data_IF_706191884727
#
_entry.id   IF_706191884727
#
_cell.length_a   1.000
_cell.length_b   1.000
_cell.length_c   1.000
_cell.angle_alpha   90.00
_cell.angle_beta   90.00
_cell.angle_gamma   90.00
#
_symmetry.space_group_name_H-M   'P 1'
#
loop_
_entity.id
_entity.type
_entity.pdbx_description
1 polymer ?
#
# COMPACT_ATOMS: atom_id res chain seq x y z
N UNK A 1 17.06 -13.14 9.38
CA UNK A 1 16.74 -11.89 8.51
C UNK A 1 16.00 -11.32 9.85
N UNK A 2 15.57 -9.80 9.59
CA UNK A 2 15.44 -9.20 11.09
C UNK A 2 13.55 -8.95 10.44
N UNK A 3 12.61 -9.71 11.32
CA UNK A 3 11.38 -9.89 10.98
C UNK A 3 10.82 -8.27 10.93
N UNK A 4 10.20 -8.10 10.04
CA UNK A 4 9.56 -6.86 9.41
C UNK A 4 8.70 -6.61 10.11
N UNK A 5 9.16 -5.12 10.24
CA UNK A 5 7.93 -4.39 11.29
C UNK A 5 6.61 -4.12 10.57
N UNK A 6 6.18 -4.37 10.54
CA UNK A 6 4.85 -4.29 9.54
C UNK A 6 3.64 -4.01 10.73
N UNK A 7 2.82 -3.11 10.86
CA UNK A 7 1.48 -2.62 11.56
C UNK A 7 0.59 -3.47 10.33
N UNK A 8 -0.73 -3.49 10.19
CA UNK A 8 -1.55 -4.15 9.73
C UNK A 8 -3.02 -4.00 10.36
N UNK A 9 -4.15 -3.68 9.67
CA UNK A 9 -5.50 -3.52 9.91
C UNK A 9 -6.31 -3.80 8.92
N UNK A 10 -7.87 -4.27 8.71
CA UNK A 10 -8.81 -4.34 8.06
C UNK A 10 -9.80 -3.71 8.75
N UNK A 11 -10.77 -3.26 7.81
CA UNK A 11 -12.18 -2.47 7.63
C UNK A 11 -12.88 -3.47 7.22
N UNK A 12 -14.03 -3.78 7.63
CA UNK A 12 -15.13 -4.71 7.22
C UNK A 12 -16.23 -3.51 7.01
N UNK A 13 -17.37 -3.68 5.99
CA UNK A 13 -17.77 -3.33 5.32
C UNK A 13 -18.91 -3.91 4.94
N UNK A 14 -20.74 -3.37 5.37
CA UNK A 14 -21.63 -4.19 4.96
C UNK A 14 -22.55 -2.81 4.09
N UNK A 15 -23.31 -3.35 3.30
CA UNK A 15 -24.22 -2.24 2.85
C UNK A 15 -24.78 -1.57 3.32
N UNK A 16 -25.61 -0.32 3.33
CA UNK A 16 -26.27 0.62 4.24
C UNK A 16 -25.26 0.68 6.11
N UNK A 17 -24.40 0.06 6.49
CA UNK A 17 -23.34 0.39 7.82
C UNK A 17 -22.13 0.80 7.36
N UNK A 18 -21.65 1.81 8.39
CA UNK A 18 -20.27 2.20 8.40
C UNK A 18 -19.66 1.88 8.46
N UNK A 19 -18.16 1.55 8.27
CA UNK A 19 -17.18 0.43 7.62
C UNK A 19 -16.31 0.25 9.92
N UNK A 20 -16.27 -0.55 9.73
CA UNK A 20 -15.73 -1.45 11.25
C UNK A 20 -14.25 -1.62 10.97
N UNK A 21 -13.25 -0.91 11.51
CA UNK A 21 -11.58 -1.01 11.58
C UNK A 21 -11.80 -1.76 12.75
N UNK A 22 -10.16 -3.03 12.45
CA UNK A 22 -9.48 -3.41 13.15
C UNK A 22 -8.02 -3.65 13.36
N UNK A 23 -7.67 -3.26 14.03
CA UNK A 23 -6.01 -3.27 14.51
C UNK A 23 -5.80 -5.03 14.33
N UNK A 24 -4.44 -5.47 13.80
CA UNK A 24 -4.09 -6.41 13.36
C UNK A 24 -2.99 -7.16 14.23
N UNK A 25 -2.69 -7.66 15.38
CA UNK A 25 -1.65 -8.58 15.84
C UNK A 25 -1.56 -9.85 15.12
N UNK A 26 -0.17 -10.39 14.77
CA UNK A 26 0.68 -11.90 14.76
C UNK A 26 -0.19 -12.83 15.70
N UNK A 27 -0.40 -14.15 15.01
CA UNK A 27 -0.71 -15.52 15.86
C UNK A 27 -0.58 -16.40 15.10
N UNK A 28 0.71 -16.95 15.30
CA UNK A 28 1.00 -18.48 14.31
C UNK A 28 0.71 -18.31 13.01
N UNK A 29 1.54 -17.13 12.17
CA UNK A 29 0.96 -16.64 10.88
C UNK A 29 -0.32 -16.27 10.44
N UNK A 30 -1.25 -16.01 11.02
CA UNK A 30 -2.53 -15.60 11.32
C UNK A 30 -2.52 -14.12 11.92
N UNK A 31 -2.95 -13.27 10.96
CA UNK A 31 -3.69 -11.94 11.48
C UNK A 31 -5.15 -12.32 12.26
N UNK A 32 -4.54 -11.51 13.45
CA UNK A 32 -6.06 -11.82 14.08
C UNK A 32 -6.49 -10.03 14.77
N UNK A 33 -7.62 -9.93 15.36
CA UNK A 33 -8.08 -8.56 15.55
C UNK A 33 -7.14 -8.78 16.95
N UNK A 34 -6.27 -7.26 17.57
CA UNK A 34 -5.67 -7.05 18.30
C UNK A 34 -6.40 -7.13 20.04
N UNK A 35 -7.85 -6.70 19.41
CA UNK A 35 -8.62 -6.83 20.98
C UNK A 35 -9.56 -7.87 21.43
N UNK A 36 -8.96 -9.13 20.49
CA UNK A 36 -9.70 -10.11 20.60
C UNK A 36 -10.58 -10.25 19.94
N UNK A 37 -11.61 -9.72 19.31
CA UNK A 37 -12.93 -9.72 18.59
C UNK A 37 -12.79 -11.00 17.47
N UNK A 38 -13.94 -11.28 17.29
CA UNK A 38 -13.65 -12.33 15.90
C UNK A 38 -14.23 -11.40 14.42
N UNK A 39 -13.61 -12.06 13.83
CA UNK A 39 -13.38 -11.52 12.50
C UNK A 39 -14.18 -12.26 11.48
N UNK A 40 -14.87 -11.36 10.33
CA UNK A 40 -15.66 -12.57 9.84
C UNK A 40 -14.69 -12.66 8.72
N UNK A 41 -13.37 -13.04 8.73
CA UNK A 41 -12.52 -13.05 7.24
C UNK A 41 -10.84 -13.73 8.25
N UNK A 42 -10.63 -14.41 7.84
CA UNK A 42 -9.60 -15.35 7.87
C UNK A 42 -8.26 -14.33 7.60
N UNK A 43 -7.02 -13.96 7.94
CA UNK A 43 -6.18 -13.71 7.32
C UNK A 43 -4.90 -14.32 7.74
N UNK A 44 -4.49 -14.95 6.73
CA UNK A 44 -2.93 -15.47 6.84
C UNK A 44 -2.11 -14.48 6.01
N UNK A 45 -0.97 -14.17 6.96
CA UNK A 45 0.70 -13.78 6.09
C UNK A 45 1.81 -14.40 6.04
N UNK A 46 2.57 -14.47 5.14
CA UNK A 46 3.88 -14.85 5.07
C UNK A 46 4.78 -14.20 4.54
N UNK A 47 6.35 -14.60 5.06
CA UNK A 47 7.16 -13.51 4.59
C UNK A 47 8.21 -14.94 4.14
N UNK A 48 8.67 -14.66 2.68
CA UNK A 48 9.38 -15.76 2.25
C UNK A 48 10.62 -14.57 1.86
N UNK A 49 12.06 -15.26 1.26
CA UNK A 49 12.81 -14.37 0.54
C UNK A 49 12.78 -15.17 -0.72
N UNK A 50 13.78 -14.06 -1.03
CA UNK A 50 14.20 -14.01 -2.89
C UNK A 50 14.75 -13.53 -3.09
N UNK A 51 16.20 -14.10 -3.06
CA UNK A 51 17.61 -13.37 -2.94
C UNK A 51 17.81 -12.44 -1.57
N UNK A 52 17.74 -11.14 -1.69
CA UNK A 52 18.46 -10.36 -1.21
C UNK A 52 17.03 -9.59 -0.66
N UNK A 53 15.59 -9.73 -1.14
CA UNK A 53 14.36 -9.40 -1.14
C UNK A 53 13.28 -10.29 -0.08
N UNK A 54 12.52 -9.65 0.47
CA UNK A 54 11.51 -10.33 0.92
C UNK A 54 10.11 -9.99 0.29
N UNK A 55 9.81 -10.95 0.40
CA UNK A 55 8.22 -11.61 -0.04
C UNK A 55 7.34 -11.12 0.86
N UNK A 56 6.53 -10.14 0.96
CA UNK A 56 5.65 -10.36 2.39
C UNK A 56 4.13 -10.56 0.99
N UNK A 57 3.00 -12.13 1.97
CA UNK A 57 1.89 -12.28 1.47
C UNK A 57 0.98 -12.22 2.13
N UNK A 58 -0.21 -11.58 1.73
CA UNK A 58 -1.39 -11.95 2.56
C UNK A 58 -2.53 -12.83 2.14
N UNK A 59 -3.24 -12.86 2.48
CA UNK A 59 -4.35 -14.27 2.05
C UNK A 59 -5.58 -13.96 2.73
N UNK A 60 -6.28 -13.22 2.19
CA UNK A 60 -7.66 -13.25 2.98
C UNK A 60 -9.02 -13.84 2.50
N UNK A 61 -9.52 -14.73 3.31
CA UNK A 61 -10.50 -16.07 3.01
C UNK A 61 -11.58 -15.70 3.84
N UNK A 62 -12.46 -15.02 3.33
CA UNK A 62 -14.70 -14.29 3.71
C UNK A 62 -14.92 -15.77 4.10
N UNK A 63 -14.84 -15.56 5.74
CA UNK A 63 -16.07 -15.98 6.36
C UNK A 63 -17.52 -15.87 6.53
N UNK A 64 -17.80 -14.52 5.96
CA UNK A 64 -18.93 -14.02 5.53
C UNK A 64 -18.89 -12.82 4.16
N UNK A 65 -19.72 -13.51 3.24
CA UNK A 65 -19.85 -12.16 2.39
C UNK A 65 -19.83 -10.76 2.97
N UNK A 66 -18.89 -9.80 2.18
CA UNK A 66 -18.85 -8.49 2.90
C UNK A 66 -17.99 -7.79 1.81
N UNK A 67 -17.62 -6.64 2.17
CA UNK A 67 -16.61 -5.89 1.93
C UNK A 67 -15.71 -5.58 2.56
N UNK A 68 -14.20 -5.58 2.11
CA UNK A 68 -13.08 -5.94 3.00
C UNK A 68 -12.01 -4.64 2.58
N UNK A 69 -11.76 -4.35 3.49
CA UNK A 69 -9.90 -3.59 2.71
C UNK A 69 -9.17 -3.80 4.15
N UNK A 70 -7.67 -3.78 3.47
CA UNK A 70 -6.75 -4.70 4.03
C UNK A 70 -5.52 -3.36 4.20
N UNK A 71 -4.57 -2.87 5.14
CA UNK A 71 -3.65 -2.19 5.55
C UNK A 71 -2.84 -2.36 5.66
N UNK A 72 -1.86 -2.26 5.61
CA UNK A 72 -0.32 -2.32 5.97
C UNK A 72 0.35 -1.01 5.82
N UNK A 73 1.48 -1.02 7.03
CA UNK A 73 2.72 -0.07 7.01
C UNK A 73 3.52 -0.58 7.71
N UNK A 74 4.55 -0.72 6.73
CA UNK A 74 5.97 -1.25 7.28
C UNK A 74 6.78 0.10 7.55
N UNK A 75 7.40 -0.12 9.39
CA UNK A 75 8.32 0.89 9.93
C UNK A 75 9.95 0.47 8.71
N UNK A 76 10.55 1.65 8.31
CA UNK A 76 11.73 1.13 7.54
C UNK A 76 12.79 1.63 8.47
N UNK A 77 12.25 2.49 9.76
CA UNK A 77 13.64 2.46 10.39
C UNK A 77 14.72 3.59 10.12
N UNK A 78 14.02 3.89 9.14
CA UNK A 78 14.64 5.71 8.27
C UNK A 78 14.45 6.84 8.92
N UNK A 79 14.55 7.68 9.58
CA UNK A 79 14.41 8.92 9.97
C UNK A 79 13.31 10.14 9.02
N UNK A 80 12.72 10.19 9.53
CA UNK A 80 11.33 10.89 8.57
C UNK A 80 12.03 12.57 8.12
N UNK A 81 13.39 12.94 9.39
CA UNK A 81 13.79 14.11 8.62
C UNK A 81 15.66 13.92 7.59
N UNK A 82 15.15 14.50 7.02
CA UNK A 82 16.18 13.90 6.10
C UNK A 82 16.27 12.89 5.16
N UNK A 83 15.24 12.00 4.94
CA UNK A 83 14.63 10.74 4.10
C UNK A 83 14.12 11.98 2.90
N UNK A 84 14.55 11.19 1.69
CA UNK A 84 13.56 11.60 0.48
C UNK A 84 12.93 10.50 -0.26
N UNK A 85 11.77 10.59 -0.83
CA UNK A 85 11.16 9.46 -1.43
C UNK A 85 10.49 9.43 -2.79
N UNK A 86 10.77 8.30 -3.14
CA UNK A 86 10.68 8.33 -4.97
C UNK A 86 9.06 7.54 -5.08
N UNK A 87 8.24 8.18 -5.45
CA UNK A 87 6.90 8.10 -5.89
C UNK A 87 6.72 8.91 -7.03
N UNK A 88 6.07 8.28 -8.10
CA UNK A 88 5.48 9.17 -9.32
C UNK A 88 4.52 9.07 -9.84
N UNK A 89 3.60 10.11 -9.67
CA UNK A 89 2.18 9.75 -9.88
C UNK A 89 2.04 10.63 -11.52
N UNK A 90 1.22 9.96 -12.51
CA UNK A 90 1.25 10.28 -13.82
C UNK A 90 0.70 11.88 -14.15
N UNK A 91 -0.12 12.04 -12.69
CA UNK A 91 -0.70 13.55 -13.20
C UNK A 91 0.13 14.86 -12.51
N UNK A 92 1.24 14.48 -12.26
CA UNK A 92 1.45 15.36 -10.84
C UNK A 92 2.94 15.48 -11.09
N UNK A 93 3.17 16.43 -12.35
CA UNK A 93 4.31 16.92 -12.99
C UNK A 93 5.22 17.93 -12.10
N UNK A 94 4.58 18.59 -11.02
CA UNK A 94 5.53 19.33 -10.62
C UNK A 94 4.88 19.85 -9.45
N UNK A 95 5.87 20.33 -8.54
CA UNK A 95 5.31 20.94 -6.81
C UNK A 95 4.67 22.20 -7.11
N UNK A 96 4.64 22.92 -7.93
CA UNK A 96 3.47 24.15 -8.28
C UNK A 96 2.19 23.34 -8.57
N UNK A 97 2.12 22.45 -9.25
CA UNK A 97 0.56 22.31 -9.75
C UNK A 97 0.11 21.66 -8.70
N UNK A 98 0.78 21.07 -7.47
CA UNK A 98 -0.07 20.26 -6.49
C UNK A 98 0.70 21.24 -5.19
N UNK A 99 0.18 22.49 -4.77
CA UNK A 99 0.65 22.90 -3.51
C UNK A 99 0.31 22.59 -2.35
N UNK A 100 -0.94 21.95 -2.29
CA UNK A 100 -0.98 20.57 -1.17
C UNK A 100 -0.45 19.46 -0.68
N UNK A 101 0.67 18.93 -2.11
CA UNK A 101 0.92 18.13 -2.08
C UNK A 101 2.52 17.96 -1.21
N UNK A 102 3.07 19.10 -1.32
CA UNK A 102 4.06 19.52 -0.22
C UNK A 102 4.16 19.48 1.00
N UNK A 103 2.64 20.19 1.34
CA UNK A 103 2.26 20.22 2.91
C UNK A 103 2.02 18.70 3.34
N UNK A 104 1.36 18.05 2.16
CA UNK A 104 1.21 16.70 3.18
C UNK A 104 2.55 15.90 3.53
N UNK A 105 2.79 15.18 4.76
CA UNK A 105 3.61 14.07 5.01
C UNK A 105 3.04 12.53 5.34
N UNK A 106 2.07 12.22 4.46
CA UNK A 106 1.51 11.40 4.05
C UNK A 106 0.83 11.10 2.78
N UNK A 107 0.95 10.26 2.23
CA UNK A 107 0.26 10.11 1.04
C UNK A 107 0.08 8.44 0.53
N UNK A 108 -1.26 8.11 0.08
CA UNK A 108 -1.54 6.93 -0.35
C UNK A 108 -2.08 7.09 -1.99
N UNK A 109 -1.55 6.59 -2.82
CA UNK A 109 -1.77 6.36 -4.50
C UNK A 109 -2.02 4.84 -5.18
N UNK A 110 -3.47 5.35 -5.40
CA UNK A 110 -3.44 3.67 -6.27
C UNK A 110 -2.46 3.33 -7.67
N UNK A 111 -2.45 2.08 -7.30
CA UNK A 111 -0.78 1.65 -7.61
C UNK A 111 -0.80 1.76 -9.46
N UNK A 112 -2.08 1.97 -10.16
CA UNK A 112 -1.99 1.77 -11.48
C UNK A 112 -1.62 3.36 -12.08
N UNK A 113 -1.83 3.98 -11.17
CA UNK A 113 -1.57 5.89 -11.10
C UNK A 113 -0.11 5.99 -11.23
N UNK A 114 1.14 5.35 -10.48
CA UNK A 114 2.47 5.45 -10.12
C UNK A 114 2.94 4.83 -11.55
N UNK A 115 4.33 5.26 -11.43
CA UNK A 115 4.79 4.84 -13.17
C UNK A 115 5.62 3.86 -13.41
N UNK A 116 5.49 3.20 -12.14
CA UNK A 116 6.04 1.97 -11.90
C UNK A 116 5.17 1.50 -10.32
N UNK A 117 4.71 0.37 -9.77
CA UNK A 117 4.02 -0.16 -8.99
C UNK A 117 4.88 -0.37 -7.46
N UNK A 118 5.36 1.02 -7.12
CA UNK A 118 6.65 1.02 -6.16
C UNK A 118 6.47 2.50 -5.57
N UNK A 119 6.79 2.04 -4.23
CA UNK A 119 6.91 3.12 -3.40
C UNK A 119 8.58 3.37 -2.65
N UNK A 120 9.47 4.13 -2.58
CA UNK A 120 10.49 3.82 -1.53
C UNK A 120 11.09 5.56 -0.75
N UNK A 121 11.52 5.00 0.26
CA UNK A 121 12.13 6.03 1.19
C UNK A 121 13.54 5.78 0.91
N UNK A 122 14.02 6.66 0.66
CA UNK A 122 15.98 6.84 0.83
C UNK A 122 16.55 8.16 1.92
N UNK A 123 17.77 7.97 2.39
CA UNK A 123 18.39 8.46 3.52
C UNK A 123 19.47 8.59 3.02
N UNK A 124 19.92 9.96 2.70
CA UNK A 124 21.22 10.24 1.95
C UNK A 124 22.42 9.96 3.46
N UNK A 125 22.07 10.65 4.14
CA UNK A 125 23.12 10.62 5.39
C UNK A 125 23.65 9.13 6.11
N UNK A 126 22.66 7.96 6.01
CA UNK A 126 22.75 6.80 6.13
C UNK A 126 23.06 5.85 5.05
N UNK A 127 23.15 6.46 3.78
CA UNK A 127 23.17 5.91 2.54
C UNK A 127 21.90 4.59 2.09
N UNK A 128 20.92 4.25 2.68
CA UNK A 128 20.16 3.49 2.94
C UNK A 128 18.97 3.81 2.05
N UNK A 129 18.27 2.73 1.47
CA UNK A 129 16.67 2.78 0.82
C UNK A 129 16.09 1.47 1.36
N UNK A 130 14.37 1.86 1.66
CA UNK A 130 13.52 0.51 1.95
C UNK A 130 12.68 1.42 0.71
N UNK A 131 12.46 0.00 -0.25
CA UNK A 131 11.14 0.46 -1.46
C UNK A 131 10.12 -1.10 -0.86
N UNK A 132 8.89 -0.68 -0.96
CA UNK A 132 7.79 -1.48 -1.46
C UNK A 132 7.42 -1.84 -2.68
N UNK A 133 7.55 -2.34 -3.07
CA UNK A 133 6.82 -3.00 -4.91
C UNK A 133 5.45 -4.03 -5.05
N UNK A 134 4.63 -3.78 -5.77
CA UNK A 134 3.31 -4.89 -5.15
C UNK A 134 4.31 -5.67 -6.54
N UNK A 135 3.43 -6.97 -6.19
CA UNK A 135 3.52 -8.09 -6.91
C UNK A 135 2.78 -8.49 -7.48
N UNK A 136 2.81 -8.43 -9.35
CA UNK A 136 1.55 -8.15 -10.37
C UNK A 136 1.20 -9.69 -10.10
N UNK A 137 0.10 -10.04 -10.38
CA UNK A 137 -0.60 -11.40 -10.63
C UNK A 137 -1.07 -11.30 -12.36
N UNK A 138 -1.01 -11.93 -12.94
CA UNK A 138 -1.85 -11.95 -14.30
C UNK A 138 -3.10 -11.71 -15.00
N UNK A 139 -3.80 -11.61 -13.96
CA UNK A 139 -5.52 -11.33 -13.94
C UNK A 139 -5.31 -10.19 -13.95
N UNK A 140 -6.19 -9.50 -15.38
CA UNK A 140 -6.29 -8.25 -15.10
C UNK A 140 -7.62 -8.09 -14.52
N UNK A 141 -8.39 -7.17 -14.18
CA UNK A 141 -9.77 -7.50 -13.19
C UNK A 141 -9.91 -6.14 -13.76
N UNK A 142 -11.24 -5.68 -13.72
CA UNK A 142 -11.95 -4.22 -14.34
C UNK A 142 -12.57 -3.74 -12.91
N UNK A 143 -12.20 -2.69 -12.44
CA UNK A 143 -13.01 -2.12 -11.63
C UNK A 143 -14.20 -1.88 -12.28
N UNK A 144 -15.52 -2.50 -11.52
CA UNK A 144 -16.76 -2.74 -11.92
C UNK A 144 -18.03 -1.66 -11.11
N UNK A 145 -17.95 -1.21 -9.94
CA UNK A 145 -18.76 -0.80 -8.90
C UNK A 145 -18.08 0.26 -8.30
N UNK A 146 -18.75 1.91 -8.09
CA UNK A 146 -18.42 2.66 -7.13
C UNK A 146 -19.97 3.19 -6.86
N UNK A 147 -19.91 3.42 -5.28
CA UNK A 147 -21.51 4.56 -4.60
C UNK A 147 -20.68 5.89 -5.29
N UNK A 148 -21.62 6.78 -5.31
CA UNK A 148 -21.36 8.36 -4.67
C UNK A 148 -20.59 8.78 -3.50
N UNK A 149 -19.34 9.77 -3.76
CA UNK A 149 -18.87 10.17 -2.60
C UNK A 149 -17.57 9.42 -2.50
N UNK A 150 -16.84 9.58 -1.45
CA UNK A 150 -15.37 8.98 -1.05
C UNK A 150 -15.53 7.74 -0.85
N UNK A 151 -16.44 6.73 -0.60
CA UNK A 151 -16.59 5.46 -0.52
C UNK A 151 -17.34 4.60 -1.81
N UNK A 152 -15.85 3.65 -2.41
CA UNK A 152 -16.25 2.93 -3.45
C UNK A 152 -16.65 1.16 -2.77
N UNK A 153 -17.13 0.50 -3.27
CA UNK A 153 -17.92 -0.82 -3.06
C UNK A 153 -17.70 -1.57 -4.43
N UNK A 154 -16.55 -2.09 -4.15
CA UNK A 154 -15.82 -3.13 -6.11
C UNK A 154 -16.63 -4.32 -5.60
N UNK A 155 -16.67 -4.68 -6.80
CA UNK A 155 -17.57 -5.85 -7.00
C UNK A 155 -16.24 -6.86 -7.07
N UNK A 156 -15.49 -6.55 -8.20
CA UNK A 156 -13.87 -7.16 -8.23
C UNK A 156 -12.93 -5.92 -8.78
N UNK A 157 -11.95 -6.01 -7.78
CA UNK A 157 -10.41 -5.29 -8.17
C UNK A 157 -9.36 -5.95 -8.05
N UNK A 158 -7.89 -5.89 -8.98
CA UNK A 158 -6.66 -6.52 -8.41
C UNK A 158 -5.97 -4.79 -8.26
N UNK A 159 -6.39 -3.76 -8.09
CA UNK A 159 -5.90 -2.72 -7.40
C UNK A 159 -5.93 -2.36 -5.89
N UNK A 160 -4.29 -1.94 -5.78
CA UNK A 160 -4.49 -1.78 -4.28
C UNK A 160 -3.56 -0.51 -4.52
N UNK A 161 -2.71 -0.19 -3.24
CA UNK A 161 -2.00 0.95 -2.97
C UNK A 161 -0.46 1.18 -2.50
N UNK A 162 -0.18 1.77 -2.78
CA UNK A 162 1.33 2.54 -2.18
C UNK A 162 1.31 3.77 -1.89
N UNK A 163 2.52 4.07 -0.69
CA UNK A 163 2.16 5.18 -0.42
C UNK A 163 3.71 5.18 0.86
N UNK A 164 4.09 6.11 1.31
CA UNK A 164 4.29 6.74 2.83
C UNK A 164 3.59 7.40 3.75
N UNK A 165 4.35 7.20 4.96
CA UNK A 165 3.95 8.50 5.98
C UNK A 165 5.15 8.49 6.63
N UNK A 166 5.47 10.19 7.22
CA UNK A 166 6.64 10.64 7.09
C UNK A 166 5.81 11.38 8.55
N UNK A 167 5.16 11.41 9.13
CA UNK A 167 4.60 12.23 10.18
C UNK A 167 5.02 11.34 11.52
N UNK A 168 5.37 10.49 11.61
CA UNK A 168 6.35 10.21 12.76
C UNK A 168 8.16 10.37 12.96
N UNK A 169 8.58 9.72 13.64
CA UNK A 169 10.27 9.71 13.92
C UNK A 169 10.72 9.37 12.52
N UNK A 170 10.36 7.88 12.35
CA UNK A 170 10.50 7.29 11.28
C UNK A 170 9.86 6.87 10.31
N UNK A 171 10.09 6.84 8.95
CA UNK A 171 9.62 6.97 7.42
C UNK A 171 8.70 5.05 7.56
N UNK A 172 7.21 5.23 7.35
CA UNK A 172 6.80 4.25 7.32
C UNK A 172 6.48 4.17 5.68
N UNK A 173 6.25 3.03 4.79
CA UNK A 173 5.95 3.13 3.77
C UNK A 173 4.69 2.33 4.20
N UNK A 174 3.42 2.44 2.96
CA UNK A 174 2.05 2.06 3.37
C UNK A 174 1.56 1.61 2.05
N UNK A 175 1.31 0.42 1.98
CA UNK A 175 0.73 -0.37 1.14
C UNK A 175 -0.93 -1.12 1.87
N UNK A 176 -1.43 -1.65 0.13
CA UNK A 176 -2.63 -2.03 0.94
C UNK A 176 -3.90 -2.88 -0.20
N UNK A 177 -4.65 -3.57 -0.05
CA UNK A 177 -5.59 -3.97 -1.01
C UNK A 177 -7.09 -3.92 -0.25
N UNK A 178 -8.43 -3.51 -1.61
CA UNK A 178 -7.83 -2.88 -2.44
C UNK A 178 -7.88 -1.38 -2.52
N UNK A 179 -7.51 -0.49 -3.27
CA UNK A 179 -6.94 0.76 -3.04
C UNK A 179 -7.17 1.89 -2.21
N UNK A 180 -6.46 2.60 -1.19
CA UNK A 180 -7.11 4.06 -1.14
C UNK A 180 -6.32 4.78 -1.80
N UNK A 181 -6.61 6.66 -1.55
CA UNK A 181 -5.95 7.34 -2.00
C UNK A 181 -6.42 8.87 -1.07
N UNK A 182 -5.45 8.68 -0.42
CA UNK A 182 -5.50 10.20 0.88
C UNK A 182 -3.91 10.88 0.70
N UNK A 183 -3.82 12.39 1.32
CA UNK A 183 -5.16 12.61 1.63
C UNK A 183 -6.42 13.54 0.65
N UNK A 184 -5.58 13.65 -0.38
CA UNK A 184 -6.80 14.02 -1.17
C UNK A 184 -5.79 14.19 -2.87
N UNK A 185 -6.58 13.53 -3.86
CA UNK A 185 -5.95 13.80 -4.91
C UNK A 185 -6.61 14.65 -5.94
N UNK A 186 -5.70 14.69 -7.13
CA UNK A 186 -5.63 15.25 -8.04
C UNK A 186 -5.97 15.72 -8.97
N UNK A 187 -7.17 15.92 -9.58
CA UNK A 187 -7.70 15.50 -10.72
C UNK A 187 -7.20 16.84 -11.80
N UNK A 188 -8.18 16.48 -13.01
CA UNK A 188 -6.96 17.11 -14.76
C UNK A 188 -7.22 18.76 -14.76
N UNK A 189 -8.43 19.14 -13.91
CA UNK A 189 -8.73 20.68 -13.60
C UNK A 189 -7.81 21.21 -12.36
N UNK A 190 -6.68 20.85 -12.04
CA UNK A 190 -5.93 21.26 -10.85
C UNK A 190 -6.92 21.51 -9.32
N UNK A 191 -7.82 20.79 -9.61
CA UNK A 191 -8.96 20.61 -8.23
C UNK A 191 -8.72 19.51 -7.48
N UNK A 192 -7.92 19.97 -6.18
CA UNK A 192 -8.73 18.71 -5.34
C UNK A 192 -9.46 18.02 -4.97
N UNK A 193 -9.69 16.75 -4.89
CA UNK A 193 -10.91 15.78 -4.68
C UNK A 193 -10.86 14.88 -3.35
N UNK A 194 -11.94 14.86 -2.57
CA UNK A 194 -11.93 13.92 -1.20
C UNK A 194 -11.54 12.72 -1.43
N UNK A 195 -10.53 12.46 -0.38
CA UNK A 195 -9.79 10.69 -0.31
C UNK A 195 -11.18 9.92 -0.77
N UNK A 196 -10.34 8.50 -1.19
CA UNK A 196 -11.14 7.40 -2.07
C UNK A 196 -11.11 6.07 -0.76
N UNK A 197 -11.77 5.82 -0.62
CA UNK A 197 -11.72 4.25 0.78
C UNK A 197 -12.41 3.08 -0.54
N UNK A 198 -11.56 2.26 -0.97
CA UNK A 198 -12.15 1.43 -1.63
C UNK A 198 -12.32 -0.01 -0.74
N UNK A 199 -13.54 -0.89 -1.01
CA UNK A 199 -14.49 -1.89 -0.33
C UNK A 199 -14.50 -2.98 -1.22
N UNK A 200 -13.05 -4.23 -1.33
CA UNK A 200 -13.60 -5.41 -2.32
C UNK A 200 -14.57 -6.39 -1.71
N UNK A 201 -15.37 -6.47 -2.58
CA UNK A 201 -16.01 -7.91 -2.52
C UNK A 201 -15.66 -9.19 -2.44
N UNK A 202 -15.85 -9.67 -1.12
CA UNK A 202 -15.61 -11.01 -0.96
C UNK A 202 -16.54 -12.12 -0.20
N UNK A 203 -16.88 -13.01 -1.23
CA UNK A 203 -17.79 -13.81 -0.97
C UNK A 203 -17.52 -15.09 -0.09
N UNK A 204 -18.84 -15.15 0.56
CA UNK A 204 -18.45 -16.60 1.76
C UNK A 204 -17.41 -17.65 1.05
N UNK A 205 -16.30 -17.57 1.91
CA UNK A 205 -15.76 -19.26 1.13
C UNK A 205 -14.32 -18.99 0.41
N UNK A 206 -14.84 -17.72 -0.66
CA UNK A 206 -13.63 -16.80 -1.29
C UNK A 206 -12.15 -16.57 -1.03
N UNK A 207 -11.27 -16.66 -1.28
CA UNK A 207 -9.97 -16.45 -1.23
C UNK A 207 -9.32 -15.11 -2.04
N UNK A 208 -8.65 -14.33 -1.27
CA UNK A 208 -7.58 -13.53 -2.35
C UNK A 208 -6.63 -13.27 -1.41
N UNK A 209 -5.79 -14.07 -2.16
CA UNK A 209 -3.98 -13.07 -2.51
C UNK A 209 -3.13 -12.48 -2.65
N UNK A 210 -2.57 -11.68 -2.25
CA UNK A 210 -1.92 -10.39 -2.85
C UNK A 210 -0.63 -10.16 -2.00
N UNK A 211 0.31 -9.68 -2.99
CA UNK A 211 1.71 -9.98 -2.38
C UNK A 211 2.78 -8.77 -2.81
N UNK A 212 3.55 -8.25 -1.81
CA UNK A 212 4.57 -7.22 -2.32
C UNK A 212 5.76 -7.66 -2.00
N UNK A 213 6.71 -7.23 -2.72
CA UNK A 213 8.44 -6.91 -2.44
C UNK A 213 8.83 -5.86 -1.44
N UNK A 214 9.57 -6.25 -0.50
CA UNK A 214 10.08 -5.47 0.04
C UNK A 214 11.38 -5.68 -0.28
N UNK A 215 12.42 -4.52 -0.63
CA UNK A 215 13.80 -4.42 -1.28
C UNK A 215 14.72 -3.48 -0.31
N UNK A 216 15.48 -4.11 0.65
CA UNK A 216 16.53 -3.40 1.19
C UNK A 216 17.84 -2.94 0.04
N UNK A 217 18.08 -1.90 -0.03
CA UNK A 217 19.05 -0.66 -0.87
C UNK A 217 19.81 0.02 0.04
N UNK A 218 20.89 0.29 -1.20
CA UNK A 218 21.82 1.21 -0.59
C UNK A 218 22.20 2.31 -2.08
N UNK A 219 22.74 3.85 -1.76
CA UNK A 219 22.59 4.51 -2.95
C UNK A 219 23.61 5.25 -2.15
N UNK A 220 24.54 6.23 -3.07
CA UNK A 220 25.34 7.31 -2.74
C UNK A 220 24.95 8.76 -2.86
N UNK A 221 23.60 9.08 -3.53
CA UNK A 221 22.95 10.01 -3.22
C UNK A 221 21.35 8.95 -4.11
N UNK A 222 20.53 10.27 -4.22
CA UNK A 222 19.34 10.22 -4.12
C UNK A 222 18.85 9.97 -6.01
N UNK A 223 19.79 10.50 -7.16
CA UNK A 223 19.70 10.25 -7.99
C UNK A 223 19.98 8.60 -8.75
N UNK A 224 21.17 8.25 -7.83
CA UNK A 224 21.65 6.81 -7.73
C UNK A 224 20.15 5.69 -7.20
N UNK A 225 19.71 6.31 -5.93
CA UNK A 225 18.48 5.68 -5.84
C UNK A 225 18.16 5.34 -6.34
N UNK A 226 17.18 6.58 -7.43
CA UNK A 226 16.22 6.53 -8.26
C UNK A 226 16.44 5.51 -9.41
N UNK A 227 17.82 5.61 -10.01
CA UNK A 227 17.90 4.87 -11.13
C UNK A 227 18.14 3.21 -10.70
N UNK A 228 19.16 3.12 -9.47
CA UNK A 228 18.90 1.69 -8.85
C UNK A 228 17.45 1.24 -8.56
N UNK A 229 16.06 2.05 -8.37
CA UNK A 229 14.97 1.44 -8.56
C UNK A 229 14.40 1.31 -9.72
N UNK A 230 14.36 2.22 -10.24
CA UNK A 230 14.22 1.73 -11.96
C UNK A 230 14.54 0.68 -12.77
N UNK A 231 15.85 0.67 -12.58
CA UNK A 231 16.41 -0.88 -13.11
C UNK A 231 15.42 -2.03 -11.85
N UNK A 232 15.86 -2.16 -10.82
CA UNK A 232 15.09 -3.40 -10.09
C UNK A 232 13.33 -3.61 -11.16
N UNK A 233 12.76 -2.10 -10.65
CA UNK A 233 11.40 -2.23 -11.55
C UNK A 233 11.61 -3.05 -12.92
N UNK A 234 12.16 -2.88 -13.96
CA UNK A 234 12.62 -3.05 -15.11
C UNK A 234 13.13 -4.72 -14.79
N UNK A 235 13.78 -5.08 -14.12
CA UNK A 235 14.53 -6.23 -14.07
C UNK A 235 13.13 -7.38 -13.70
N UNK A 236 12.43 -7.16 -12.93
CA UNK A 236 11.41 -7.43 -12.20
C UNK A 236 9.98 -7.73 -13.06
N UNK A 237 9.60 -6.43 -13.84
CA UNK A 237 8.39 -6.74 -14.55
C UNK A 237 9.13 -6.67 -15.76
N UNK A 238 10.08 -6.80 -16.14
CA UNK A 238 10.41 -7.49 -17.77
C UNK A 238 9.56 -7.16 -18.68
N UNK A 239 9.11 -6.26 -19.59
CA UNK A 239 7.94 -5.39 -20.09
C UNK A 239 8.03 -5.79 -21.35
#
# INVERSE_FOLDING_TARGET
SNALDVKTKISIKQPGNPAVTYSLKEDAGQLVSANGSALPIEIKQQVTNDGKDQIYQVTLTARQTAFYNFEASLNTGLPSNGSEFYWYHLTLRSPKEAPAFHTSKSWNFREDRLSSPMTSAFNESEKKSIAVMRCLDSSSETLTTHTSGEVILSGETSLGYLGFDSEHNDVALTFGYPYIETPKRYIRKLTLIAPIFTYAKLEKGKSKTISWRIIDGSANNYGEHVTNMWKKCFDIYNP
#
